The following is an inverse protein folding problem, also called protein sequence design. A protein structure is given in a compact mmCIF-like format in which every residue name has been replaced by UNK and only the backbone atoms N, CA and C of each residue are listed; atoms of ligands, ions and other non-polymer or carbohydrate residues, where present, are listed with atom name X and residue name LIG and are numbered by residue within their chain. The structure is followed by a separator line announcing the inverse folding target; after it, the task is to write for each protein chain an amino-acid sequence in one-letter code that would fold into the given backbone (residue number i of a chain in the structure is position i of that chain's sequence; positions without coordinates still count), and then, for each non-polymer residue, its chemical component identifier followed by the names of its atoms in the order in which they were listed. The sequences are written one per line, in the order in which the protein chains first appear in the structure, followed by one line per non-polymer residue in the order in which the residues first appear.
data_IF_010286683162
#
_entry.id   IF_010286683162
#
_cell.length_a   1.000
_cell.length_b   1.000
_cell.length_c   1.000
_cell.angle_alpha   90.00
_cell.angle_beta   90.00
_cell.angle_gamma   90.00
#
_symmetry.space_group_name_H-M   'P 1'
#
loop_
_entity.id
_entity.type
_entity.pdbx_description
1 polymer ?
#
# COMPACT_ATOMS: atom_id res chain seq x y z
N UNK A 1 1.44 22.41 -3.82
CA UNK A 1 1.37 21.77 -3.98
C UNK A 1 1.78 20.09 -3.24
N UNK A 2 0.96 19.53 -2.24
CA UNK A 2 1.48 17.78 -1.51
C UNK A 2 1.78 17.11 -3.27
N UNK A 3 3.29 16.32 -3.15
CA UNK A 3 3.17 14.95 -4.07
C UNK A 3 1.86 14.14 -4.00
N UNK A 4 1.74 13.95 -5.38
CA UNK A 4 0.63 13.00 -5.92
C UNK A 4 1.27 11.75 -5.65
N UNK A 5 1.04 10.81 -5.48
CA UNK A 5 1.18 9.44 -5.68
C UNK A 5 0.29 8.45 -6.08
N UNK A 6 0.67 8.15 -6.98
CA UNK A 6 -0.52 7.41 -7.88
C UNK A 6 -0.49 5.29 -6.76
N UNK A 7 -1.47 4.88 -6.70
CA UNK A 7 -1.22 3.65 -6.35
C UNK A 7 -0.38 2.22 -6.77
N UNK A 8 0.06 2.44 -8.57
CA UNK A 8 1.26 2.01 -9.02
C UNK A 8 2.48 2.22 -8.31
N UNK A 9 2.44 3.49 -8.17
CA UNK A 9 4.10 3.79 -7.35
C UNK A 9 4.24 3.16 -5.91
N UNK A 10 3.33 3.66 -5.19
CA UNK A 10 3.30 3.27 -3.86
C UNK A 10 3.21 1.27 -3.82
N UNK A 11 2.49 0.81 -4.39
CA UNK A 11 3.03 -1.49 -4.86
C UNK A 11 4.20 -1.08 -5.19
N UNK A 12 4.86 -0.19 -5.83
CA UNK A 12 6.14 -0.57 -6.76
C UNK A 12 7.35 -0.24 -5.32
N UNK A 13 7.01 0.83 -4.86
CA UNK A 13 7.79 0.78 -3.37
C UNK A 13 7.96 0.05 -2.63
N UNK A 14 6.66 -0.79 -2.21
CA UNK A 14 6.26 -1.70 -1.34
C UNK A 14 6.62 -3.20 -1.81
N UNK A 15 6.91 -3.18 -2.78
CA UNK A 15 7.43 -4.44 -3.10
C UNK A 15 8.98 -4.11 -3.34
N UNK A 16 9.45 -3.01 -3.22
CA UNK A 16 11.44 -3.25 -3.31
C UNK A 16 11.41 -3.30 -2.02
N UNK A 17 10.93 -2.64 -1.17
CA UNK A 17 11.04 -2.58 0.37
C UNK A 17 10.02 -3.97 0.52
N UNK A 18 10.24 -5.29 0.26
CA UNK A 18 10.04 -6.66 0.49
C UNK A 18 8.97 -6.94 1.50
N UNK A 19 7.32 -5.80 0.40
CA UNK A 19 6.01 -5.83 1.41
C UNK A 19 5.58 -7.22 -0.27
N UNK A 20 4.59 -8.15 0.59
CA UNK A 20 4.17 -9.39 -0.32
C UNK A 20 2.84 -9.05 -0.12
N UNK A 21 1.76 -9.28 -1.02
CA UNK A 21 0.50 -9.99 -1.05
C UNK A 21 -0.09 -10.31 0.08
N UNK A 22 -0.98 -10.19 0.75
CA UNK A 22 -1.54 -10.91 2.02
C UNK A 22 -2.66 -11.96 1.10
N UNK A 23 -2.60 -13.20 1.99
CA UNK A 23 -2.93 -14.17 1.12
C UNK A 23 -4.58 -14.10 2.01
N UNK A 24 -4.80 -13.35 3.21
CA UNK A 24 -6.47 -13.73 4.03
C UNK A 24 -7.29 -13.03 3.29
N UNK A 25 -7.14 -11.80 2.14
CA UNK A 25 -7.99 -11.51 1.19
C UNK A 25 -8.31 -12.10 0.45
N UNK A 26 -9.89 -12.39 0.03
CA UNK A 26 -10.58 -12.37 -1.23
C UNK A 26 -10.19 -12.29 -2.17
N UNK A 27 -10.20 -13.42 -3.15
CA UNK A 27 -10.01 -12.66 -4.72
C UNK A 27 -10.80 -11.97 -5.19
N UNK A 28 -10.57 -10.66 -5.56
CA UNK A 28 -11.75 -9.89 -6.46
C UNK A 28 -12.08 -8.34 -5.11
N UNK A 29 -11.25 -8.33 -4.30
CA UNK A 29 -11.79 -7.36 -3.53
C UNK A 29 -10.59 -6.02 -3.86
N UNK A 30 -11.37 -4.21 -3.70
CA UNK A 30 -10.86 -3.50 -4.17
C UNK A 30 -10.05 -2.98 -2.91
N UNK A 31 -10.00 -3.76 -1.73
CA UNK A 31 -9.06 -3.72 -0.29
C UNK A 31 -8.26 -4.63 -0.85
N UNK A 32 -7.02 -4.70 -0.65
CA UNK A 32 -5.50 -5.07 -0.41
C UNK A 32 -5.10 -4.68 -0.03
N UNK A 33 -4.58 -5.93 1.52
CA UNK A 33 -3.27 -6.12 2.64
C UNK A 33 -1.90 -5.80 1.70
N UNK A 34 -0.71 -5.52 1.50
CA UNK A 34 0.20 -6.28 1.76
C UNK A 34 1.07 -6.24 3.51
N UNK A 35 1.84 -6.80 3.27
CA UNK A 35 2.69 -7.21 4.65
C UNK A 35 4.36 -7.32 4.52
N UNK A 36 4.96 -7.24 5.50
CA UNK A 36 6.69 -7.02 5.28
C UNK A 36 6.82 -8.46 5.29
N UNK A 37 7.74 -8.80 4.10
CA UNK A 37 8.22 -10.37 4.50
C UNK A 37 9.03 -10.99 5.46
N UNK A 38 9.36 -10.16 6.43
CA UNK A 38 10.29 -10.44 7.21
C UNK A 38 9.69 -9.86 8.72
N UNK A 39 8.47 -8.75 8.66
CA UNK A 39 7.81 -8.33 10.25
C UNK A 39 7.16 -8.40 9.49
N UNK A 40 5.37 -9.03 9.89
CA UNK A 40 4.52 -9.09 9.75
C UNK A 40 3.82 -7.95 10.70
N UNK A 41 4.39 -7.06 11.34
CA UNK A 41 3.52 -5.90 11.95
C UNK A 41 3.84 -4.39 11.12
N UNK A 42 4.17 -4.89 10.15
CA UNK A 42 4.53 -3.36 9.20
C UNK A 42 3.78 -3.52 8.55
N UNK A 43 2.67 -3.45 7.74
CA UNK A 43 1.77 -3.47 6.95
C UNK A 43 1.31 -2.34 5.89
N UNK A 44 0.61 -2.32 4.41
CA UNK A 44 0.26 -1.79 4.15
C UNK A 44 -1.83 -2.04 3.13
N UNK A 45 -2.48 -1.43 3.62
CA UNK A 45 -3.88 -1.66 3.54
C UNK A 45 -4.17 -0.49 2.14
N UNK A 46 -4.19 -1.11 1.14
CA UNK A 46 -5.08 -0.29 -0.25
C UNK A 46 -6.38 -0.51 -0.35
N UNK A 47 -6.75 0.36 -0.84
CA UNK A 47 -8.22 0.46 -1.61
C UNK A 47 -7.98 0.95 -3.24
N UNK A 48 -8.11 0.13 -3.92
CA UNK A 48 -7.93 1.03 -5.78
C UNK A 48 -9.12 0.19 -6.55
N UNK A 49 -9.40 0.58 -7.40
CA UNK A 49 -10.07 -0.44 -8.73
C UNK A 49 -8.85 -0.09 -10.05
N UNK A 50 -8.41 0.82 -10.01
CA UNK A 50 -7.05 0.84 -10.79
C UNK A 50 -6.36 1.32 -10.52
N UNK A 51 -4.49 0.84 -10.62
CA UNK A 51 -3.47 1.61 -10.37
C UNK A 51 -3.15 2.68 -10.87
N UNK A 52 -3.46 3.77 -11.94
CA UNK A 52 -3.57 4.99 -11.82
C UNK A 52 -4.37 5.89 -10.87
N UNK A 53 -5.32 5.48 -10.23
CA UNK A 53 -5.63 6.44 -8.66
C UNK A 53 -4.50 6.81 -8.01
N UNK A 54 -4.96 8.06 -8.15
CA UNK A 54 -4.08 9.09 -7.13
C UNK A 54 -4.49 8.57 -5.41
N UNK A 55 -3.54 8.15 -4.52
CA UNK A 55 -3.88 7.82 -3.49
C UNK A 55 -3.99 9.67 -2.33
N UNK A 56 -5.28 9.22 -1.68
CA UNK A 56 -5.69 10.42 -1.06
C UNK A 56 -4.16 10.96 0.37
N UNK A 57 -4.50 11.79 0.51
CA UNK A 57 -3.28 12.47 1.48
C UNK A 57 -3.88 11.74 2.73
N UNK A 58 -5.01 11.55 3.31
CA UNK A 58 -5.33 10.91 4.40
C UNK A 58 -5.13 8.83 4.59
N UNK A 59 -5.21 8.44 3.20
CA UNK A 59 -4.50 7.08 3.19
C UNK A 59 -3.34 7.36 3.04
N UNK A 60 -2.51 7.87 2.17
CA UNK A 60 -1.23 7.80 2.40
C UNK A 60 -0.66 7.75 3.65
N UNK A 61 -1.35 8.90 4.59
CA UNK A 61 -0.27 9.39 5.95
C UNK A 61 -0.54 8.00 6.68
N UNK A 62 -1.77 7.14 6.51
CA UNK A 62 -1.82 6.13 7.25
C UNK A 62 -0.58 4.50 6.57
N UNK A 63 -0.73 4.80 5.61
CA UNK A 63 -0.12 3.24 4.86
C UNK A 63 1.63 3.81 5.61
N UNK A 64 1.89 5.57 5.14
CA UNK A 64 3.32 5.82 5.68
C UNK A 64 3.28 5.01 7.30
N UNK A 65 2.62 5.34 8.03
CA UNK A 65 2.38 5.04 9.54
C UNK A 65 2.36 3.64 10.05
N UNK A 66 1.62 2.61 9.32
CA UNK A 66 1.57 1.16 9.36
C UNK A 66 2.53 0.77 8.67
N UNK A 67 3.30 1.10 7.72
CA UNK A 67 4.28 0.38 6.25
C UNK A 67 5.47 1.20 6.99
N UNK A 68 5.76 1.80 7.98
CA UNK A 68 7.35 2.68 8.36
C UNK A 68 8.02 3.25 6.96
N UNK A 69 7.15 3.32 5.71
CA UNK A 69 7.92 3.72 4.60
C UNK A 69 7.01 5.10 4.54
N UNK A 70 8.13 6.11 3.93
CA UNK A 70 7.76 7.79 3.58
C UNK A 70 7.97 7.37 1.83
N UNK A 71 6.81 8.10 1.35
CA UNK A 71 6.44 8.29 0.01
C UNK A 71 6.86 9.76 -0.70
#
# INVERSE_FOLDING_TARGET
MGKQITVREVLQILKQEGFIKSSTHKRGSSHQRYIHKDDPTRYADISFHSGGQVIPKGTLRNIERTSGIKF
#
